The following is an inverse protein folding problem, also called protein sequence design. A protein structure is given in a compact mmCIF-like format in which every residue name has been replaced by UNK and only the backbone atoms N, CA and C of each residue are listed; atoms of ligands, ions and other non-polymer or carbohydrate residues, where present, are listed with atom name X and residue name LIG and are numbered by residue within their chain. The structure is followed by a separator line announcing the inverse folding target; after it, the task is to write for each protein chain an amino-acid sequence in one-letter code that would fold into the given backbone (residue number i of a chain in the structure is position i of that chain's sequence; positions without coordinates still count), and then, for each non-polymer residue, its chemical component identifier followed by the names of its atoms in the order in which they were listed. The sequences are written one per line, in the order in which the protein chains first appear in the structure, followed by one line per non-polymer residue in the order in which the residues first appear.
data_IF_079236488150
#
_entry.id   IF_079236488150
#
_cell.length_a   1.000
_cell.length_b   1.000
_cell.length_c   1.000
_cell.angle_alpha   90.00
_cell.angle_beta   90.00
_cell.angle_gamma   90.00
#
_symmetry.space_group_name_H-M   'P 1'
#
loop_
_entity.id
_entity.type
_entity.pdbx_description
1 polymer ?
#
# COMPACT_ATOMS: atom_id res chain seq x y z
N UNK A 1 -15.39 4.28 -2.64
CA UNK A 1 -13.88 4.21 -1.86
C UNK A 1 -13.07 5.27 -2.43
N UNK A 2 -12.41 5.36 -3.81
CA UNK A 2 -11.20 6.35 -4.41
C UNK A 2 -11.62 7.70 -3.76
N UNK A 3 -13.05 8.28 -3.96
CA UNK A 3 -13.33 9.90 -3.51
C UNK A 3 -13.41 9.95 -1.72
N UNK A 4 -13.98 8.63 -1.70
CA UNK A 4 -14.28 8.82 0.30
C UNK A 4 -12.26 8.61 0.99
N UNK A 5 -11.44 8.08 0.40
CA UNK A 5 -10.32 7.88 0.70
C UNK A 5 -9.49 9.57 0.11
N UNK A 6 -9.42 10.10 -0.82
CA UNK A 6 -9.33 11.07 -1.19
C UNK A 6 -9.63 12.32 -0.26
N UNK A 7 -10.56 12.22 0.32
CA UNK A 7 -11.34 13.11 1.70
C UNK A 7 -11.19 12.94 3.19
N UNK A 8 -10.25 11.73 3.08
CA UNK A 8 -10.03 11.35 4.43
C UNK A 8 -8.36 11.21 4.06
N UNK A 9 -7.35 12.24 4.28
CA UNK A 9 -6.13 12.12 4.34
C UNK A 9 -5.49 10.87 5.48
N UNK A 10 -4.51 10.00 5.35
CA UNK A 10 -4.19 8.94 6.59
C UNK A 10 -3.45 10.24 7.62
N UNK A 11 -3.17 10.02 8.75
CA UNK A 11 -2.38 11.12 10.06
C UNK A 11 -0.55 10.88 9.14
N UNK A 12 0.46 11.74 9.18
CA UNK A 12 1.48 12.06 8.66
C UNK A 12 2.33 10.70 9.33
N UNK A 13 2.23 10.24 10.05
CA UNK A 13 2.52 8.48 10.58
C UNK A 13 2.79 7.42 10.00
N UNK A 14 1.47 7.25 8.89
CA UNK A 14 0.86 6.87 8.47
C UNK A 14 0.99 6.66 6.72
N UNK A 15 1.41 8.17 6.56
CA UNK A 15 0.86 8.51 5.07
C UNK A 15 1.78 8.22 4.16
N UNK A 16 2.89 7.26 4.39
CA UNK A 16 3.41 6.69 3.54
C UNK A 16 3.93 5.07 3.73
N UNK A 17 3.01 4.77 4.51
CA UNK A 17 2.67 3.22 4.83
C UNK A 17 2.43 2.58 3.94
N UNK A 18 2.76 1.10 3.55
CA UNK A 18 2.58 0.03 2.69
C UNK A 18 1.85 -1.07 3.61
N UNK A 19 1.52 -1.66 2.70
CA UNK A 19 0.71 -3.12 3.53
C UNK A 19 0.85 -4.22 2.09
N UNK A 20 0.68 -5.45 2.05
CA UNK A 20 0.64 -6.44 1.54
C UNK A 20 -0.71 -6.80 1.38
N UNK A 21 -1.17 -6.87 0.37
CA UNK A 21 -2.77 -7.36 0.46
C UNK A 21 -2.72 -9.02 -0.82
N UNK A 22 -3.54 -9.63 -0.26
CA UNK A 22 -4.24 -10.36 -1.99
C UNK A 22 -5.73 -10.43 -2.21
N UNK A 23 -5.91 -9.65 -3.40
CA UNK A 23 -7.22 -9.55 -4.11
C UNK A 23 -8.23 -10.32 -4.33
N UNK A 24 -9.21 -10.63 -3.44
CA UNK A 24 -10.08 -11.52 -3.54
C UNK A 24 -10.77 -11.78 -5.54
N UNK A 25 -10.47 -10.81 -6.08
CA UNK A 25 -11.51 -10.62 -7.43
C UNK A 25 -10.64 -11.29 -8.65
N UNK A 26 -9.29 -10.84 -8.29
CA UNK A 26 -8.00 -11.14 -9.06
C UNK A 26 -7.02 -12.26 -8.85
N UNK A 27 -6.98 -12.71 -7.57
CA UNK A 27 -6.12 -13.40 -7.00
C UNK A 27 -4.48 -12.93 -6.86
N UNK A 28 -4.39 -11.51 -7.06
CA UNK A 28 -2.92 -11.09 -7.19
C UNK A 28 -2.46 -10.76 -5.67
N UNK A 29 -1.42 -10.68 -5.12
CA UNK A 29 -0.50 -10.41 -4.46
C UNK A 29 -0.12 -9.00 -5.17
N UNK A 30 -0.40 -7.91 -3.98
CA UNK A 30 0.31 -6.40 -4.63
C UNK A 30 0.69 -5.86 -3.05
N UNK A 31 1.88 -5.02 -2.99
CA UNK A 31 2.09 -3.51 -2.16
C UNK A 31 1.39 -2.15 -2.21
N UNK A 32 0.67 -2.07 -1.34
CA UNK A 32 -0.08 -0.87 -2.10
C UNK A 32 0.04 0.17 -0.61
N UNK A 33 -0.32 1.09 -0.87
CA UNK A 33 -0.80 2.49 -0.07
C UNK A 33 -1.22 1.95 1.01
N UNK A 34 -0.87 1.83 2.61
CA UNK A 34 -2.20 1.26 3.74
C UNK A 34 -3.19 2.64 4.00
N UNK A 35 -4.20 2.34 3.62
CA UNK A 35 -5.74 3.91 3.97
C UNK A 35 -6.42 2.58 5.17
N UNK A 36 -6.84 3.22 5.75
CA UNK A 36 -8.26 2.53 6.84
C UNK A 36 -9.18 2.54 6.24
N UNK A 37 -9.63 2.80 5.29
CA UNK A 37 -10.82 2.71 4.43
C UNK A 37 -10.66 1.52 3.68
N UNK A 38 -9.82 1.64 2.68
CA UNK A 38 -9.57 0.31 2.11
C UNK A 38 -8.17 0.73 0.82
N UNK A 39 -8.02 -0.99 0.26
CA UNK A 39 -6.38 -0.90 -0.04
C UNK A 39 -7.17 -1.06 -1.45
N UNK A 40 -6.81 -0.58 -2.42
CA UNK A 40 -6.81 -0.66 -3.83
C UNK A 40 -5.81 -1.81 -4.64
N UNK A 41 -6.17 -2.80 -4.98
CA UNK A 41 -5.46 -3.83 -5.92
C UNK A 41 -4.69 -2.70 -7.57
N UNK A 42 -3.54 -2.85 -7.26
CA UNK A 42 -3.06 -2.22 -8.39
C UNK A 42 -2.99 -3.27 -9.50
N UNK A 43 -3.50 -4.36 -9.83
CA UNK A 43 -3.85 -5.10 -10.89
C UNK A 43 -5.02 -4.99 -11.01
N UNK A 44 -6.46 -4.67 -10.71
CA UNK A 44 -7.65 -5.02 -11.50
C UNK A 44 -7.63 -3.74 -10.71
N UNK A 45 -7.68 -2.83 -9.68
CA UNK A 45 -8.49 -1.43 -9.06
C UNK A 45 -9.36 -2.30 -8.28
N UNK A 46 -9.51 -3.08 -7.65
CA UNK A 46 -10.70 -3.69 -6.71
C UNK A 46 -10.58 -3.11 -5.33
N UNK A 47 -11.24 -2.91 -4.27
CA UNK A 47 -11.05 -2.74 -3.00
C UNK A 47 -11.58 -4.20 -2.67
N UNK A 48 -11.72 -5.11 -2.93
CA UNK A 48 -11.83 -6.37 -2.34
C UNK A 48 -10.63 -7.26 -2.14
N UNK A 49 -10.04 -6.75 -0.96
CA UNK A 49 -8.81 -7.43 -0.79
C UNK A 49 -8.37 -7.46 0.65
N UNK A 50 -7.51 -8.69 1.14
CA UNK A 50 -7.55 -9.09 2.18
C UNK A 50 -6.02 -8.47 2.76
N UNK A 51 -5.51 -8.23 3.80
CA UNK A 51 -4.45 -7.88 3.82
C UNK A 51 -3.07 -9.17 4.37
N UNK A 52 -2.39 -9.16 3.57
CA UNK A 52 -1.31 -10.48 3.85
C UNK A 52 -0.10 -10.36 4.56
N UNK A 53 -0.07 -9.75 5.87
CA UNK A 53 0.79 -9.66 6.33
C UNK A 53 0.71 -8.66 7.26
N UNK A 54 1.98 -7.64 7.76
CA UNK A 54 1.88 -6.45 8.40
C UNK A 54 1.66 -5.24 7.57
N UNK A 55 1.55 -4.35 8.33
CA UNK A 55 2.00 -2.90 8.23
C UNK A 55 3.59 -2.76 7.91
N UNK A 56 4.08 -1.98 6.37
CA UNK A 56 5.40 -1.95 6.62
C UNK A 56 5.11 -0.35 6.69
N UNK A 57 5.31 0.59 8.12
CA UNK A 57 6.26 1.74 7.99
C UNK A 57 7.20 1.92 7.20
N UNK A 58 7.40 3.25 6.69
CA UNK A 58 8.23 3.71 6.07
C UNK A 58 9.22 3.84 6.34
N UNK A 59 10.41 2.71 5.79
CA UNK A 59 11.31 2.71 6.24
C UNK A 59 12.33 3.66 5.36
N UNK A 60 13.30 4.80 5.68
CA UNK A 60 14.09 5.70 4.72
C UNK A 60 14.81 4.16 3.71
N UNK A 61 14.55 4.31 2.61
CA UNK A 61 15.59 3.72 1.75
C UNK A 61 17.13 3.83 1.97
N UNK A 62 17.71 2.87 2.21
CA UNK A 62 19.23 3.26 2.21
C UNK A 62 19.23 3.57 0.73
N UNK A 63 19.33 5.04 0.52
CA UNK A 63 19.94 5.31 -1.11
C UNK A 63 21.04 4.04 -1.53
N UNK A 64 20.62 3.73 -2.42
CA UNK A 64 21.77 2.70 -2.95
C UNK A 64 23.10 3.11 -3.32
N UNK A 65 23.87 3.51 -2.58
CA UNK A 65 25.04 3.94 -3.17
C UNK A 65 25.49 3.34 -4.36
N UNK A 66 25.41 4.41 -5.05
CA UNK A 66 26.14 4.56 -6.59
C UNK A 66 27.78 3.62 -5.91
N UNK A 67 28.18 2.08 -6.09
CA UNK A 67 29.90 1.84 -6.09
C UNK A 67 30.00 0.99 -7.57
N UNK A 68 29.90 2.16 -8.45
CA UNK A 68 31.14 1.59 -9.31
C UNK A 68 32.56 1.71 -8.93
N UNK A 69 33.42 0.75 -9.21
CA UNK A 69 34.76 1.10 -10.46
C UNK A 69 34.45 -0.18 -11.13
#
# INVERSE_FOLDING_TARGET
MDKEISQTPMPSEYQDATVKIICNDCQSHCTVPFHVLGMKCSNCGSYNTAQDGGLEPRQPQPQQQQQSP
#
